data_IF_145433523788
#
_entry.id   IF_145433523788
#
_cell.length_a   1.000
_cell.length_b   1.000
_cell.length_c   1.000
_cell.angle_alpha   90.00
_cell.angle_beta   90.00
_cell.angle_gamma   90.00
#
_symmetry.space_group_name_H-M   'P 1'
#
loop_
_entity.id
_entity.type
_entity.pdbx_description
1 polymer ?
#
# COMPACT_ATOMS: atom_id res chain seq x y z
N UNK A 1 -64.34 -19.57 -19.91
CA UNK A 1 -62.62 -19.10 -19.26
C UNK A 1 -62.07 -18.48 -19.38
N UNK A 2 -61.59 -16.98 -18.88
CA UNK A 2 -60.86 -16.11 -19.59
C UNK A 2 -59.23 -16.97 -18.40
N UNK A 3 -58.46 -16.34 -18.61
CA UNK A 3 -56.89 -16.66 -18.27
C UNK A 3 -56.86 -15.39 -17.10
N UNK A 4 -56.04 -15.29 -16.06
CA UNK A 4 -55.67 -14.25 -15.61
C UNK A 4 -53.93 -14.52 -15.78
N UNK A 5 -53.63 -13.36 -16.52
CA UNK A 5 -52.24 -13.21 -16.63
C UNK A 5 -51.57 -12.65 -15.13
N UNK A 6 -51.10 -13.12 -14.42
CA UNK A 6 -50.52 -12.68 -13.35
C UNK A 6 -49.35 -12.00 -13.55
N UNK A 7 -48.95 -10.45 -13.38
CA UNK A 7 -47.91 -9.81 -13.55
C UNK A 7 -46.80 -10.06 -12.13
N UNK A 8 -45.93 -10.83 -12.54
CA UNK A 8 -45.36 -10.72 -11.58
C UNK A 8 -44.21 -9.93 -11.58
N UNK A 9 -44.06 -8.56 -10.75
CA UNK A 9 -43.38 -7.54 -10.38
C UNK A 9 -42.23 -8.25 -9.89
N UNK A 10 -41.38 -8.64 -10.55
CA UNK A 10 -39.74 -8.70 -9.93
C UNK A 10 -39.39 -8.01 -9.98
N UNK A 11 -38.99 -6.94 -8.99
CA UNK A 11 -38.50 -6.40 -8.09
C UNK A 11 -37.12 -6.75 -7.93
N UNK A 12 -36.10 -6.16 -9.10
CA UNK A 12 -34.79 -6.84 -9.30
C UNK A 12 -33.98 -5.25 -8.17
N UNK A 13 -34.06 -5.96 -6.72
CA UNK A 13 -33.33 -5.37 -5.92
C UNK A 13 -31.95 -5.28 -6.59
N UNK A 14 -30.95 -4.22 -7.45
CA UNK A 14 -30.37 -4.39 -7.81
C UNK A 14 -29.30 -3.85 -6.26
N UNK A 15 -28.39 -5.07 -5.20
CA UNK A 15 -28.05 -4.67 -4.64
C UNK A 15 -26.48 -4.01 -4.94
N UNK A 16 -26.00 -2.96 -5.21
CA UNK A 16 -24.88 -2.40 -5.13
C UNK A 16 -24.08 -2.86 -3.83
N UNK A 17 -23.37 -3.93 -4.17
CA UNK A 17 -21.93 -4.05 -3.76
C UNK A 17 -20.56 -3.32 -4.14
N UNK A 18 -20.81 -2.13 -3.63
CA UNK A 18 -19.36 -1.22 -3.80
C UNK A 18 -18.53 -2.22 -2.82
N UNK A 19 -17.72 -3.07 -3.69
CA UNK A 19 -16.42 -3.72 -2.84
C UNK A 19 -16.21 -2.42 -2.88
N UNK A 20 -15.77 -1.89 -2.38
CA UNK A 20 -14.87 -0.51 -1.59
C UNK A 20 -13.61 -0.85 -2.50
N UNK A 21 -13.24 0.08 -3.34
CA UNK A 21 -11.62 -0.19 -4.08
C UNK A 21 -10.29 -0.21 -2.67
N UNK A 22 -10.01 -1.28 -3.15
CA UNK A 22 -8.82 -1.21 -2.10
C UNK A 22 -8.14 0.20 -2.30
N UNK A 23 -7.46 0.56 -1.37
CA UNK A 23 -6.30 1.69 -0.83
C UNK A 23 -5.28 1.35 -1.51
N UNK A 24 -5.09 2.50 -2.96
CA UNK A 24 -3.73 2.36 -3.48
C UNK A 24 -2.74 1.49 -2.95
N UNK A 25 -2.19 0.86 -3.68
CA UNK A 25 -0.55 0.18 -2.73
C UNK A 25 -0.66 -0.71 -1.81
N UNK A 26 -2.13 -1.36 -1.35
CA UNK A 26 -2.06 -2.25 -0.27
C UNK A 26 -3.15 -2.96 -0.22
N UNK A 27 -2.86 -4.30 0.78
CA UNK A 27 -4.40 -4.87 0.72
C UNK A 27 -5.21 -4.10 1.38
N UNK A 28 -5.27 -3.04 2.19
CA UNK A 28 -6.58 -2.64 2.91
C UNK A 28 -7.17 -1.95 2.31
N UNK A 29 -8.26 -1.53 2.75
CA UNK A 29 -9.30 -0.69 2.64
C UNK A 29 -9.70 0.60 2.97
N UNK A 30 -10.47 1.63 1.82
CA UNK A 30 -10.89 3.15 3.06
C UNK A 30 -11.50 2.75 4.60
N UNK A 31 -11.54 3.40 4.86
CA UNK A 31 -12.43 3.12 6.46
C UNK A 31 -13.83 4.04 5.60
N UNK A 32 -15.20 4.65 6.64
CA UNK A 32 -16.44 4.43 6.14
C UNK A 32 -15.80 6.33 5.53
N UNK A 33 -15.30 6.76 5.29
CA UNK A 33 -15.28 8.09 5.04
C UNK A 33 -14.45 8.46 3.88
N UNK A 34 -13.74 7.02 3.55
CA UNK A 34 -13.31 7.11 2.36
C UNK A 34 -11.97 7.55 2.63
N UNK A 35 -10.85 7.55 3.36
CA UNK A 35 -9.94 7.56 3.99
C UNK A 35 -9.20 6.55 3.98
N UNK A 36 -7.84 6.28 3.61
CA UNK A 36 -6.95 4.75 3.48
C UNK A 36 -6.01 4.99 5.14
N UNK A 37 -5.44 4.05 5.24
CA UNK A 37 -4.80 4.37 6.39
C UNK A 37 -3.39 4.67 6.29
N UNK A 38 -2.73 4.83 7.12
CA UNK A 38 -1.41 5.21 7.27
C UNK A 38 -1.04 3.67 7.63
N UNK A 39 0.09 2.98 6.75
CA UNK A 39 1.00 1.99 7.00
C UNK A 39 2.02 1.57 7.31
N UNK A 40 2.07 1.77 8.35
CA UNK A 40 3.73 1.24 8.88
C UNK A 40 3.85 0.03 9.71
N UNK A 41 5.26 -0.61 8.94
CA UNK A 41 5.58 -2.05 9.42
C UNK A 41 4.88 -3.03 8.91
N UNK A 42 3.62 -2.72 7.79
CA UNK A 42 2.48 -3.66 7.56
C UNK A 42 1.53 -3.30 8.24
N UNK A 43 1.53 -2.58 9.05
CA UNK A 43 0.42 -2.29 10.28
C UNK A 43 -0.47 -0.98 9.91
N UNK A 44 -2.01 -1.23 9.65
CA UNK A 44 -2.55 0.07 9.31
C UNK A 44 -3.14 0.72 10.10
N UNK A 45 -3.23 2.22 10.36
CA UNK A 45 -3.15 3.29 11.31
C UNK A 45 -4.78 3.73 10.60
N UNK A 46 -5.49 3.82 10.95
CA UNK A 46 -6.83 4.31 10.87
C UNK A 46 -6.92 6.10 11.50
N UNK A 47 -7.62 6.75 10.85
CA UNK A 47 -8.41 7.99 11.42
C UNK A 47 -8.66 7.36 12.67
N UNK A 48 -9.01 7.96 14.16
CA UNK A 48 -9.85 8.07 14.94
C UNK A 48 -11.31 8.38 14.67
N UNK A 49 -12.42 8.56 15.60
CA UNK A 49 -13.49 8.78 15.53
C UNK A 49 -13.45 10.23 14.86
N UNK A 50 -12.63 11.19 15.06
CA UNK A 50 -12.41 13.04 15.09
C UNK A 50 -12.06 13.11 13.44
N UNK A 51 -11.75 11.70 13.01
CA UNK A 51 -10.43 11.83 11.48
C UNK A 51 -9.26 12.08 12.08
N UNK A 52 -8.47 12.12 13.05
CA UNK A 52 -7.13 11.92 13.52
C UNK A 52 -6.41 10.76 12.96
N UNK A 53 -5.48 10.92 12.23
CA UNK A 53 -4.10 9.72 12.15
C UNK A 53 -3.45 9.84 13.35
N UNK A 54 -2.80 8.90 13.41
CA UNK A 54 -1.52 9.35 14.79
C UNK A 54 -0.39 9.57 14.43
N UNK A 55 0.09 10.39 15.31
CA UNK A 55 1.38 11.18 14.94
C UNK A 55 2.79 9.86 15.40
N UNK A 56 3.35 9.71 14.73
CA UNK A 56 4.62 8.89 15.56
C UNK A 56 5.77 9.75 15.92
N UNK A 57 6.09 9.41 17.23
CA UNK A 57 7.01 9.77 18.16
C UNK A 57 7.88 9.04 18.37
N UNK A 58 9.05 8.67 18.36
CA UNK A 58 10.30 7.47 18.51
C UNK A 58 9.37 6.15 17.99
N UNK A 59 8.84 6.27 16.71
CA UNK A 59 8.22 4.88 16.58
C UNK A 59 7.15 4.60 17.21
N UNK A 60 6.55 5.21 17.99
CA UNK A 60 5.12 4.91 18.56
C UNK A 60 4.33 5.60 18.22
N UNK A 61 2.98 5.30 18.03
CA UNK A 61 1.40 5.83 17.16
C UNK A 61 0.90 6.75 18.73
N UNK A 62 0.72 7.92 18.23
CA UNK A 62 0.04 8.36 19.18
C UNK A 62 -1.57 9.20 18.68
N UNK A 63 -1.92 9.04 19.08
CA UNK A 63 -3.80 9.84 18.38
C UNK A 63 -3.66 11.00 19.52
N UNK A 64 -4.23 11.67 18.87
CA UNK A 64 -4.78 13.00 19.50
C UNK A 64 -5.69 12.77 20.79
N UNK A 65 -5.73 13.41 21.69
CA UNK A 65 -6.91 13.44 22.89
C UNK A 65 -8.21 13.87 22.28
N UNK A 66 -9.41 13.77 23.13
CA UNK A 66 -10.63 13.45 22.80
C UNK A 66 -10.80 15.20 22.41
N UNK A 67 -9.83 16.21 22.18
CA UNK A 67 -10.23 17.46 22.13
C UNK A 67 -9.10 17.84 21.22
N UNK A 68 -8.78 16.53 19.98
CA UNK A 68 -7.93 16.57 18.97
C UNK A 68 -6.62 17.08 19.17
N UNK A 69 -5.64 17.49 20.10
CA UNK A 69 -4.24 17.39 20.51
C UNK A 69 -3.70 16.34 20.32
N UNK A 70 -2.37 16.81 19.89
CA UNK A 70 -1.10 15.66 19.95
C UNK A 70 -0.28 15.69 21.39
N UNK A 71 0.26 14.56 21.76
CA UNK A 71 1.47 15.24 22.76
C UNK A 71 2.63 15.59 22.02
N UNK A 72 3.14 16.50 23.12
CA UNK A 72 4.44 17.04 22.64
C UNK A 72 5.82 15.72 21.98
N UNK A 73 6.89 16.15 21.48
CA UNK A 73 7.79 15.60 20.93
C UNK A 73 8.25 14.35 22.10
N UNK A 74 8.54 14.26 23.16
CA UNK A 74 8.77 13.51 24.58
C UNK A 74 6.75 12.48 24.51
N UNK A 75 6.10 12.54 23.61
CA UNK A 75 5.12 12.26 24.17
C UNK A 75 4.07 12.36 25.08
N UNK A 76 4.20 13.62 25.63
CA UNK A 76 3.56 13.75 26.64
C UNK A 76 2.53 14.54 26.28
N UNK A 77 0.76 14.39 27.02
CA UNK A 77 -0.05 15.37 26.27
C UNK A 77 -0.45 16.29 27.64
N UNK A 78 -1.02 17.39 26.97
CA UNK A 78 -1.39 18.78 27.87
C UNK A 78 -1.64 18.21 28.81
N UNK A 79 -2.13 19.16 29.68
CA UNK A 79 -2.67 18.85 30.83
C UNK A 79 -4.22 19.39 30.70
N UNK A 80 -5.56 18.60 31.40
CA UNK A 80 -6.88 19.05 31.03
C UNK A 80 -7.08 20.79 31.74
N UNK A 81 -7.49 21.34 30.62
CA UNK A 81 -7.62 22.83 29.89
C UNK A 81 -6.84 24.01 29.26
N UNK A 82 -5.50 23.40 29.24
CA UNK A 82 -4.45 23.82 28.72
C UNK A 82 -4.93 24.20 26.98
N UNK A 83 -4.56 25.23 26.63
CA UNK A 83 -4.32 25.52 25.20
C UNK A 83 -3.59 24.55 23.86
N UNK A 84 -4.29 24.19 23.24
CA UNK A 84 -3.88 22.86 22.42
C UNK A 84 -2.78 24.03 21.47
N UNK A 85 -0.86 23.81 21.65
CA UNK A 85 -0.60 24.53 20.46
C UNK A 85 -1.06 24.34 19.13
N UNK A 86 -0.65 25.31 18.21
CA UNK A 86 -1.34 25.22 17.08
C UNK A 86 -0.38 24.20 16.41
N UNK A 87 0.57 23.76 16.55
CA UNK A 87 1.90 22.82 16.09
C UNK A 87 1.45 21.81 16.22
N UNK A 88 0.84 21.48 17.05
CA UNK A 88 -0.02 19.89 17.48
C UNK A 88 -1.54 19.56 17.50
N UNK A 89 -2.39 20.65 16.91
CA UNK A 89 -3.66 20.70 16.69
C UNK A 89 -3.86 19.15 15.18
N UNK A 90 -4.80 18.42 15.88
CA UNK A 90 -5.18 17.91 14.64
C UNK A 90 -6.14 18.81 13.51
N UNK A 91 -5.54 18.38 12.30
CA UNK A 91 -6.17 18.84 11.65
C UNK A 91 -7.36 17.26 10.77
N UNK A 92 -8.50 16.95 10.93
CA UNK A 92 -9.39 16.38 10.22
C UNK A 92 -9.03 15.95 8.53
N UNK A 93 -8.31 15.52 8.23
CA UNK A 93 -7.43 15.42 6.59
C UNK A 93 -7.46 13.72 6.39
N UNK A 94 -7.87 13.07 5.05
CA UNK A 94 -7.39 11.82 4.35
C UNK A 94 -5.89 12.34 4.36
N UNK A 95 -4.74 11.71 5.04
CA UNK A 95 -3.74 11.93 4.47
C UNK A 95 -3.72 11.77 3.19
N UNK A 96 -3.21 12.69 2.41
CA UNK A 96 -2.60 12.90 1.09
C UNK A 96 -1.68 11.71 0.49
N UNK A 97 -1.84 10.28 0.14
CA UNK A 97 -1.25 9.22 -0.06
C UNK A 97 0.28 9.32 -0.20
N UNK A 98 0.94 10.35 -0.77
CA UNK A 98 2.34 10.72 -0.47
C UNK A 98 2.67 11.07 1.35
N UNK A 99 1.77 11.39 2.03
CA UNK A 99 2.47 11.64 3.54
C UNK A 99 2.34 10.37 4.43
N UNK A 100 1.85 9.60 4.11
CA UNK A 100 1.59 8.47 4.14
C UNK A 100 3.36 7.64 4.34
N UNK A 101 3.68 8.23 3.63
CA UNK A 101 5.36 6.97 3.45
C UNK A 101 6.03 8.07 3.86
N UNK A 102 5.87 8.53 5.02
CA UNK A 102 7.09 9.71 5.50
C UNK A 102 7.65 8.60 6.99
N UNK A 103 7.05 8.24 7.89
CA UNK A 103 6.96 7.41 8.34
C UNK A 103 7.36 6.39 9.06
N UNK A 104 7.28 5.65 7.50
CA UNK A 104 7.42 4.12 8.27
C UNK A 104 8.29 3.55 6.83
N UNK A 105 9.67 4.01 6.77
CA UNK A 105 10.68 3.10 5.99
C UNK A 105 9.84 2.84 4.31
N UNK A 106 8.46 3.21 3.69
CA UNK A 106 7.93 2.74 2.63
C UNK A 106 7.99 4.31 2.43
N UNK A 107 9.12 4.90 1.29
CA UNK A 107 9.64 5.94 0.48
C UNK A 107 8.36 5.89 -0.91
N UNK A 108 8.22 7.24 -1.04
CA UNK A 108 7.54 7.72 -2.45
C UNK A 108 8.20 7.26 -3.17
N UNK A 109 8.47 6.86 -4.10
CA UNK A 109 9.12 6.41 -5.81
C UNK A 109 8.60 7.30 -6.96
N UNK A 110 10.15 7.41 -7.52
CA UNK A 110 9.97 8.74 -8.75
C UNK A 110 9.02 7.97 -9.94
N UNK A 111 8.30 6.89 -9.65
CA UNK A 111 7.16 6.22 -10.71
C UNK A 111 6.14 5.99 -9.67
N UNK A 112 5.59 7.16 -8.22
CA UNK A 112 4.77 7.33 -8.05
C UNK A 112 3.68 6.13 -6.70
N UNK A 113 4.80 4.60 -7.04
CA UNK A 113 4.85 3.77 -6.15
C UNK A 113 5.40 4.22 -4.78
N UNK A 114 5.07 3.82 -3.62
CA UNK A 114 5.98 2.88 -1.95
C UNK A 114 6.71 1.90 -2.89
N UNK A 115 7.76 2.48 -2.23
CA UNK A 115 8.81 1.34 -1.51
C UNK A 115 8.86 0.18 -0.88
N UNK A 116 9.19 -1.15 -1.01
CA UNK A 116 9.08 -1.93 -0.34
C UNK A 116 9.72 -2.15 1.30
N UNK A 117 9.64 -2.66 2.02
CA UNK A 117 9.79 -2.97 3.71
C UNK A 117 11.61 -2.66 3.36
N UNK A 118 12.03 -3.01 2.65
CA UNK A 118 13.59 -2.51 2.71
C UNK A 118 13.89 -1.31 2.05
N UNK A 119 12.90 -0.36 2.11
CA UNK A 119 13.18 0.97 1.12
C UNK A 119 13.39 0.90 -0.31
N UNK A 120 13.09 0.21 -1.02
CA UNK A 120 13.30 -0.18 -3.00
C UNK A 120 12.40 -0.19 -3.34
N UNK A 121 12.40 0.98 -4.71
CA UNK A 121 11.48 0.82 -5.40
C UNK A 121 11.10 -0.21 -6.43
N UNK A 122 9.89 0.03 -6.70
CA UNK A 122 9.33 -0.84 -7.93
C UNK A 122 9.44 -0.85 -8.86
N UNK A 123 9.59 -1.61 -10.04
CA UNK A 123 9.65 -1.34 -11.16
C UNK A 123 8.61 -1.53 -11.91
N UNK A 124 8.21 -0.08 -12.77
CA UNK A 124 6.64 -0.62 -13.80
C UNK A 124 7.33 -1.50 -15.29
N UNK A 125 6.75 -2.34 -15.16
CA UNK A 125 6.89 -3.43 -16.18
C UNK A 125 6.11 -3.36 -17.27
N UNK A 126 5.12 -3.80 -16.80
CA UNK A 126 3.45 -3.84 -17.33
C UNK A 126 2.32 -2.95 -17.21
N UNK A 127 1.63 -2.11 -17.81
CA UNK A 127 0.18 -1.99 -16.99
C UNK A 127 0.45 -0.96 -16.19
N UNK A 128 0.91 -0.31 -15.63
CA UNK A 128 1.37 0.32 -15.30
C UNK A 128 1.08 -0.09 -13.67
N UNK A 129 1.81 -1.73 -13.52
CA UNK A 129 1.64 -1.71 -12.29
C UNK A 129 2.78 -2.18 -11.68
N UNK A 130 3.33 -1.79 -10.46
CA UNK A 130 4.21 -2.31 -9.81
C UNK A 130 5.03 -3.57 -9.27
N UNK A 131 6.37 -4.14 -9.87
CA UNK A 131 7.17 -5.01 -9.59
C UNK A 131 7.89 -5.19 -8.92
N UNK A 132 7.79 -5.86 -7.52
CA UNK A 132 9.07 -5.92 -6.72
C UNK A 132 9.74 -6.97 -6.46
N UNK A 133 10.52 -6.92 -5.69
CA UNK A 133 11.64 -8.03 -5.88
C UNK A 133 11.23 -9.14 -5.04
N UNK A 134 11.34 -9.87 -5.34
CA UNK A 134 11.57 -10.89 -4.77
C UNK A 134 12.38 -11.52 -3.56
N UNK A 135 12.15 -12.61 -2.90
CA UNK A 135 12.60 -12.93 -1.33
C UNK A 135 14.05 -12.94 -1.60
N UNK A 136 14.84 -13.26 -2.99
CA UNK A 136 15.96 -13.52 -3.21
C UNK A 136 16.68 -11.64 -3.23
N UNK A 137 15.81 -10.94 -3.41
CA UNK A 137 16.13 -9.53 -3.86
C UNK A 137 16.41 -9.42 -5.69
N UNK A 138 15.61 -10.08 -6.27
CA UNK A 138 15.54 -10.46 -8.18
C UNK A 138 13.84 -9.28 -8.22
N UNK A 139 14.71 -8.44 -8.87
CA UNK A 139 13.65 -7.84 -9.42
C UNK A 139 13.28 -8.36 -10.92
N UNK A 140 11.76 -8.62 -11.11
CA UNK A 140 11.15 -9.37 -12.23
C UNK A 140 11.76 -8.91 -13.48
N UNK A 141 11.72 -9.79 -14.52
CA UNK A 141 12.28 -9.32 -15.83
C UNK A 141 10.39 -9.33 -16.64
N UNK A 142 10.52 -8.78 -17.86
CA UNK A 142 9.31 -8.63 -18.85
C UNK A 142 9.33 -9.58 -19.75
N UNK A 143 8.87 -10.50 -20.88
CA UNK A 143 8.60 -11.06 -21.78
C UNK A 143 7.66 -11.02 -22.35
N UNK A 144 7.29 -10.70 -23.43
CA UNK A 144 5.92 -10.95 -24.12
C UNK A 144 5.15 -9.82 -23.31
N UNK A 145 5.12 -9.15 -22.30
CA UNK A 145 4.11 -8.40 -21.54
C UNK A 145 3.44 -9.57 -20.22
N UNK A 146 4.58 -10.47 -19.90
CA UNK A 146 4.50 -11.32 -19.22
C UNK A 146 5.49 -11.37 -18.04
N UNK A 147 5.01 -11.23 -16.78
CA UNK A 147 6.23 -11.02 -15.64
C UNK A 147 6.59 -11.97 -14.92
N UNK A 148 8.15 -12.12 -15.12
CA UNK A 148 8.77 -13.21 -14.71
C UNK A 148 9.60 -12.99 -13.71
N UNK A 149 9.48 -13.75 -12.57
CA UNK A 149 11.10 -13.95 -11.54
C UNK A 149 11.63 -14.86 -11.41
N UNK A 150 13.33 -14.76 -10.63
CA UNK A 150 13.91 -15.34 -11.12
C UNK A 150 13.15 -17.21 -10.37
N UNK A 151 13.89 -18.19 -11.07
CA UNK A 151 13.87 -19.32 -9.88
C UNK A 151 14.52 -19.57 -8.40
N UNK A 152 14.52 -20.27 -7.88
CA UNK A 152 15.12 -20.58 -6.90
C UNK A 152 16.97 -20.07 -6.41
N UNK A 153 17.31 -20.87 -8.23
CA UNK A 153 19.16 -20.41 -8.52
C UNK A 153 19.25 -19.14 -9.17
N UNK A 154 18.32 -18.31 -8.56
CA UNK A 154 18.36 -16.87 -9.39
C UNK A 154 18.22 -16.84 -10.92
N UNK A 155 17.82 -17.50 -11.65
CA UNK A 155 17.77 -17.60 -12.93
C UNK A 155 16.94 -17.60 -13.68
N UNK A 156 16.58 -16.53 -14.65
CA UNK A 156 15.44 -16.13 -14.83
C UNK A 156 15.30 -17.09 -16.43
N UNK A 157 14.26 -17.17 -16.83
CA UNK A 157 13.51 -17.51 -18.07
C UNK A 157 14.34 -17.23 -19.94
N UNK A 158 14.47 -18.49 -20.20
CA UNK A 158 14.97 -17.87 -21.72
C UNK A 158 14.05 -16.92 -22.18
N UNK A 159 14.54 -16.26 -23.70
CA UNK A 159 13.49 -15.40 -24.30
C UNK A 159 12.31 -15.66 -24.61
N UNK A 160 11.92 -17.53 -24.65
CA UNK A 160 10.58 -17.97 -25.06
C UNK A 160 9.61 -17.99 -23.48
N UNK A 161 10.50 -17.42 -22.38
CA UNK A 161 9.35 -17.69 -21.42
C UNK A 161 9.58 -19.11 -20.72
N UNK A 162 10.79 -19.84 -20.87
CA UNK A 162 11.07 -21.09 -20.50
C UNK A 162 12.05 -21.38 -19.09
N UNK A 163 11.89 -21.64 -17.79
CA UNK A 163 13.04 -22.11 -16.92
C UNK A 163 13.47 -23.22 -17.84
N UNK A 164 14.96 -23.43 -16.85
CA UNK A 164 15.74 -24.41 -17.05
C UNK A 164 15.09 -25.76 -15.81
N UNK A 165 15.50 -26.77 -16.34
CA UNK A 165 15.26 -27.66 -14.88
C UNK A 165 16.36 -27.78 -13.98
N UNK A 166 15.65 -28.35 -12.97
CA UNK A 166 16.56 -28.10 -11.61
C UNK A 166 18.08 -28.47 -11.85
N UNK A 167 18.86 -27.69 -11.40
CA UNK A 167 20.39 -28.21 -11.56
C UNK A 167 21.04 -27.81 -12.59
N UNK A 168 20.69 -27.40 -13.68
CA UNK A 168 21.42 -26.95 -14.90
C UNK A 168 21.96 -25.60 -14.60
N UNK A 169 22.78 -25.15 -14.78
CA UNK A 169 24.16 -24.01 -14.81
C UNK A 169 23.18 -22.75 -15.77
N UNK A 170 23.00 -21.66 -14.77
CA UNK A 170 22.26 -20.42 -15.37
C UNK A 170 23.39 -19.85 -16.03
N UNK A 171 22.94 -19.57 -17.57
CA UNK A 171 23.46 -18.39 -18.41
C UNK A 171 24.09 -17.31 -17.77
N UNK A 172 25.39 -16.47 -17.57
CA UNK A 172 25.87 -15.52 -17.15
C UNK A 172 24.84 -14.28 -17.45
N UNK A 173 24.01 -14.33 -18.45
CA UNK A 173 23.13 -13.05 -18.83
C UNK A 173 21.51 -13.69 -18.57
N UNK A 174 21.33 -14.86 -17.62
CA UNK A 174 19.64 -14.67 -17.53
C UNK A 174 20.41 -15.05 -15.68
N UNK A 175 21.40 -14.81 -15.02
CA UNK A 175 21.33 -14.93 -13.90
C UNK A 175 21.17 -13.45 -13.36
N UNK A 176 19.92 -13.43 -12.31
CA UNK A 176 19.48 -12.06 -11.71
C UNK A 176 20.47 -11.72 -10.72
N UNK A 177 20.09 -10.54 -11.40
CA UNK A 177 21.40 -9.09 -10.22
C UNK A 177 20.74 -8.89 -8.90
N UNK A 178 20.58 -9.11 -7.58
CA UNK A 178 20.08 -8.34 -6.84
C UNK A 178 20.55 -7.19 -6.94
N UNK A 179 19.71 -6.27 -6.76
CA UNK A 179 19.73 -5.07 -7.13
C UNK A 179 18.26 -3.91 -5.98
N UNK A 180 18.79 -3.28 -5.45
CA UNK A 180 18.02 -2.19 -4.61
C UNK A 180 17.82 -0.73 -5.64
N UNK A 181 16.70 -0.81 -6.02
CA UNK A 181 16.28 0.87 -7.16
C UNK A 181 15.80 1.85 -5.67
N UNK A 182 16.97 2.66 -5.78
CA UNK A 182 16.29 3.81 -4.75
C UNK A 182 16.09 5.06 -5.15
N UNK A 183 15.16 5.19 -6.24
CA UNK A 183 14.67 6.06 -7.28
C UNK A 183 13.85 6.67 -6.59
N UNK A 184 14.34 7.64 -5.15
CA UNK A 184 12.64 8.46 -4.73
C UNK A 184 12.29 9.57 -5.34
N UNK A 185 10.90 9.88 -5.50
CA UNK A 185 10.44 11.15 -5.92
C UNK A 185 10.62 12.17 -4.47
#
# INVERSE_FOLDING_TARGET
MKPFTAFAFLVLCTINLAVGQRCPGSDFFPDQRGCCPLVVGSTPFYADAQGCFPRFIGGIAFYADAQGCFPNSAGVYRSAGEVCPADRVCVPQCPDIASAAQQGGARLCANGFFSDVNGCCPRVLVDNQPSYRDAQGCYPISIASIIFYADVGRCYPNSSGVYRAAGEVCPANQVCVVSCDRNYA
#
